data_IF_354802372380
#
_entry.id   IF_354802372380
#
_cell.length_a   1.000
_cell.length_b   1.000
_cell.length_c   1.000
_cell.angle_alpha   90.00
_cell.angle_beta   90.00
_cell.angle_gamma   90.00
#
_symmetry.space_group_name_H-M   'P 1'
#
loop_
_entity.id
_entity.type
_entity.pdbx_description
1 polymer ?
#
# COMPACT_ATOMS: atom_id res chain seq x y z
N UNK A 1 -9.78 6.01 25.73
CA UNK A 1 -8.73 5.29 24.52
C UNK A 1 -8.02 4.36 24.88
N UNK A 2 -8.33 3.27 23.95
CA UNK A 2 -7.21 2.40 23.85
C UNK A 2 -6.06 2.33 22.44
N UNK A 3 -5.06 2.63 22.58
CA UNK A 3 -3.96 3.06 21.47
C UNK A 3 -3.54 1.33 21.17
N UNK A 4 -3.31 1.00 19.88
CA UNK A 4 -3.18 -0.08 19.04
C UNK A 4 -1.95 -0.19 18.39
N UNK A 5 -0.58 -0.39 18.32
CA UNK A 5 0.24 -0.56 17.52
C UNK A 5 -0.12 -1.56 16.43
N UNK A 6 -0.12 -0.94 14.90
CA UNK A 6 -0.08 -2.14 13.75
C UNK A 6 1.60 -2.08 13.26
N UNK A 7 1.84 -3.08 13.35
CA UNK A 7 3.70 -3.69 13.01
C UNK A 7 3.23 -3.38 11.46
N UNK A 8 5.03 -3.60 11.10
CA UNK A 8 4.98 -3.14 9.56
C UNK A 8 4.07 -2.47 8.58
N UNK A 9 3.67 -0.96 9.03
CA UNK A 9 3.04 -0.03 8.81
C UNK A 9 3.96 1.22 8.62
N UNK A 10 4.69 2.11 7.66
CA UNK A 10 5.45 3.38 7.84
C UNK A 10 3.74 4.45 7.76
N UNK A 11 4.24 5.38 8.32
CA UNK A 11 3.32 6.25 8.18
C UNK A 11 2.94 7.03 6.97
N UNK A 12 4.35 7.03 6.55
CA UNK A 12 4.11 7.63 4.85
C UNK A 12 3.11 6.38 3.80
N UNK A 13 2.25 7.38 3.13
CA UNK A 13 1.38 6.43 1.90
C UNK A 13 -0.01 5.99 3.11
N UNK A 14 -0.21 6.56 4.35
CA UNK A 14 -1.51 5.88 4.70
C UNK A 14 -2.45 7.20 4.81
N UNK A 15 -3.68 7.00 3.88
CA UNK A 15 -5.00 7.55 3.51
C UNK A 15 -6.11 6.77 4.42
N UNK A 16 -6.61 8.11 4.39
CA UNK A 16 -8.37 7.68 4.63
C UNK A 16 -9.22 7.54 3.20
N UNK A 17 -9.59 5.97 3.58
CA UNK A 17 -10.37 5.61 2.31
C UNK A 17 -11.90 6.54 2.43
N UNK A 18 -12.34 7.44 1.69
CA UNK A 18 -13.38 8.44 1.70
C UNK A 18 -14.69 7.57 1.92
N UNK A 19 -15.58 8.15 2.77
CA UNK A 19 -16.89 7.71 3.01
C UNK A 19 -16.81 6.68 3.88
N UNK A 20 -15.84 5.92 4.35
CA UNK A 20 -15.63 4.70 5.08
C UNK A 20 -14.92 5.13 6.97
N UNK A 21 -14.53 4.21 7.50
CA UNK A 21 -13.89 4.20 8.37
C UNK A 21 -11.98 3.89 7.94
N UNK A 22 -11.82 3.38 6.63
CA UNK A 22 -11.17 2.50 6.64
C UNK A 22 -9.77 3.39 6.50
N UNK A 23 -8.40 2.60 6.26
CA UNK A 23 -7.25 3.24 6.23
C UNK A 23 -6.42 2.58 5.26
N UNK A 24 -6.06 3.15 3.81
CA UNK A 24 -5.12 2.57 3.11
C UNK A 24 -3.77 2.66 3.38
N UNK A 25 -2.81 2.29 2.93
CA UNK A 25 -1.61 1.65 2.99
C UNK A 25 -1.33 1.11 1.91
N UNK A 26 0.16 1.81 1.21
CA UNK A 26 0.73 0.90 0.07
C UNK A 26 1.88 0.41 0.18
N UNK A 27 2.28 -0.86 0.21
CA UNK A 27 3.68 -1.03 0.24
C UNK A 27 4.41 -1.85 -0.46
N UNK A 28 5.62 -2.02 -0.98
CA UNK A 28 6.56 -3.01 -1.62
C UNK A 28 6.69 -3.91 -0.50
N UNK A 29 7.27 -5.15 -1.57
CA UNK A 29 7.76 -6.25 -1.32
C UNK A 29 8.89 -6.19 0.07
N UNK A 30 9.54 -5.04 -0.25
CA UNK A 30 10.88 -5.17 0.59
C UNK A 30 10.72 -3.86 1.73
N UNK A 31 9.52 -3.41 1.54
CA UNK A 31 9.02 -2.22 2.53
C UNK A 31 9.36 -0.86 2.45
N UNK A 32 10.05 -0.76 1.10
CA UNK A 32 10.37 0.98 0.22
C UNK A 32 8.88 1.12 -0.23
N UNK A 33 8.72 2.57 -0.71
CA UNK A 33 7.29 2.95 -1.54
C UNK A 33 7.92 3.34 -2.76
N UNK A 34 7.55 3.29 -3.49
CA UNK A 34 7.65 3.46 -4.92
C UNK A 34 6.79 4.27 -5.68
N UNK A 35 6.79 4.98 -6.51
CA UNK A 35 5.48 5.24 -7.09
C UNK A 35 5.42 4.73 -8.75
N UNK A 36 4.76 5.33 -9.20
CA UNK A 36 3.98 4.53 -10.81
C UNK A 36 5.55 5.31 -11.43
N UNK A 37 5.80 6.97 -11.35
CA UNK A 37 6.65 6.96 -12.37
C UNK A 37 7.78 6.13 -12.39
N UNK A 38 8.55 5.74 -10.70
CA UNK A 38 10.00 4.80 -10.22
C UNK A 38 9.45 3.45 -10.95
N UNK A 39 8.62 3.04 -10.88
CA UNK A 39 8.11 1.85 -11.72
C UNK A 39 8.51 1.96 -13.27
N UNK A 40 7.76 2.83 -14.12
CA UNK A 40 8.01 3.03 -15.42
C UNK A 40 9.49 3.24 -15.73
N UNK A 41 10.24 3.84 -14.66
CA UNK A 41 11.71 4.42 -15.28
C UNK A 41 12.76 2.73 -15.27
N UNK A 42 12.40 1.95 -14.22
CA UNK A 42 12.84 0.55 -13.97
C UNK A 42 12.26 -0.53 -14.94
N UNK A 43 11.20 0.05 -15.39
CA UNK A 43 10.71 -0.86 -16.95
C UNK A 43 11.57 -0.19 -18.03
N UNK A 44 11.47 0.63 -18.50
CA UNK A 44 12.34 1.43 -19.64
C UNK A 44 13.97 1.20 -19.50
N UNK A 45 14.63 0.93 -18.43
CA UNK A 45 16.15 0.66 -18.36
C UNK A 45 16.30 -1.13 -18.08
N UNK A 46 14.97 -2.06 -18.35
CA UNK A 46 15.12 -3.24 -18.36
C UNK A 46 14.86 -3.94 -16.63
N UNK A 47 14.78 -3.23 -15.90
CA UNK A 47 14.84 -3.91 -14.54
C UNK A 47 13.19 -4.25 -14.07
N UNK A 48 13.18 -5.47 -13.34
CA UNK A 48 12.38 -6.10 -13.00
C UNK A 48 11.50 -5.00 -11.64
N UNK A 49 10.33 -4.84 -11.81
CA UNK A 49 9.40 -4.15 -10.51
C UNK A 49 9.54 -5.21 -9.80
N UNK A 50 9.73 -5.38 -7.92
CA UNK A 50 9.38 -6.52 -7.47
C UNK A 50 7.78 -7.00 -6.86
N UNK A 51 7.23 -5.98 -7.18
CA UNK A 51 6.14 -5.82 -7.40
C UNK A 51 5.42 -4.91 -5.65
N UNK A 52 3.96 -4.68 -5.29
CA UNK A 52 3.75 -4.54 -4.59
C UNK A 52 2.50 -4.77 -3.93
N UNK A 53 1.69 -4.77 -2.77
CA UNK A 53 0.66 -4.83 -1.87
C UNK A 53 -0.34 -3.77 -1.31
N UNK A 54 -0.74 -3.64 -1.40
CA UNK A 54 -2.29 -2.46 -0.44
C UNK A 54 -2.78 -2.96 0.40
N UNK A 55 -3.13 -3.13 1.91
CA UNK A 55 -3.11 -3.05 3.18
C UNK A 55 -4.14 -1.82 3.91
N UNK A 56 -5.50 -3.04 3.91
CA UNK A 56 -7.04 -1.68 4.32
C UNK A 56 -6.88 -1.86 5.96
N UNK A 57 -6.55 -1.00 6.61
CA UNK A 57 -7.10 -0.94 8.20
C UNK A 57 -8.27 -0.15 8.38
N UNK A 58 -8.84 -1.82 9.36
CA UNK A 58 -10.67 -0.78 9.39
C UNK A 58 -10.21 -0.05 10.94
N UNK A 59 -10.92 0.90 11.17
CA UNK A 59 -10.95 1.74 12.95
C UNK A 59 -12.56 1.26 12.91
N UNK A 60 -12.71 1.12 14.09
CA UNK A 60 -11.41 1.36 15.21
C UNK A 60 -10.76 0.30 16.06
N UNK A 61 -10.59 -0.94 15.34
CA UNK A 61 -10.38 -2.55 15.66
C UNK A 61 -9.00 -2.59 15.40
N UNK A 62 -8.51 -1.88 14.56
CA UNK A 62 -7.21 -2.31 13.83
C UNK A 62 -7.19 -3.57 13.25
N UNK A 63 -8.17 -3.94 12.47
CA UNK A 63 -8.07 -5.33 11.54
C UNK A 63 -7.27 -4.79 10.22
N UNK A 64 -6.36 -5.84 9.81
CA UNK A 64 -5.37 -5.27 8.60
C UNK A 64 -6.09 -6.46 7.92
N UNK A 65 -6.60 -5.91 6.44
CA UNK A 65 -7.04 -7.22 5.14
C UNK A 65 -5.73 -6.72 3.96
N UNK A 66 -5.31 -7.82 3.33
CA UNK A 66 -4.50 -7.35 2.15
C UNK A 66 -5.33 -8.60 1.16
N UNK A 67 -5.69 -7.47 0.32
CA UNK A 67 -6.95 -8.15 -0.68
C UNK A 67 -6.50 -8.69 -1.93
N UNK A 68 -5.29 -8.49 -1.75
CA UNK A 68 -4.49 -8.36 -3.03
C UNK A 68 -3.05 -9.58 -2.52
N UNK A 69 -2.47 -10.36 -3.34
CA UNK A 69 -1.98 -10.93 -3.51
C UNK A 69 -0.05 -10.28 -4.31
N UNK A 70 0.77 -9.99 -3.35
CA UNK A 70 1.71 -9.65 -3.77
C UNK A 70 2.15 -10.14 -5.10
N UNK A 71 2.57 -9.80 -6.19
CA UNK A 71 3.07 -10.34 -7.51
C UNK A 71 4.34 -9.33 -8.05
N UNK A 72 4.74 -10.22 -8.32
CA UNK A 72 5.79 -9.29 -9.54
C UNK A 72 5.81 -9.09 -10.74
N UNK A 73 6.82 -7.49 -11.02
CA UNK A 73 6.20 -6.60 -12.16
C UNK A 73 4.04 -6.15 -12.23
N UNK A 74 3.86 -6.29 -11.05
CA UNK A 74 2.47 -5.71 -10.94
C UNK A 74 2.37 -4.58 -9.98
N UNK A 75 2.30 -3.44 -10.69
CA UNK A 75 1.43 -2.42 -9.60
C UNK A 75 0.58 -2.28 -9.64
N UNK A 76 0.04 -1.69 -8.37
CA UNK A 76 -1.63 -1.78 -7.95
C UNK A 76 -1.76 -0.09 -7.41
N UNK A 77 -2.68 0.26 -8.08
CA UNK A 77 -2.94 1.93 -7.52
C UNK A 77 -4.21 2.01 -7.05
N UNK A 78 -4.35 2.76 -5.61
CA UNK A 78 -5.78 2.96 -5.13
C UNK A 78 -6.34 3.85 -6.41
N UNK A 79 -7.77 3.81 -6.41
CA UNK A 79 -8.53 4.20 -7.66
C UNK A 79 -9.26 5.66 -6.85
N UNK A 80 -9.32 5.76 -5.28
CA UNK A 80 -9.29 6.39 -4.37
C UNK A 80 -9.03 7.83 -4.56
N UNK A 81 -10.45 8.55 -4.89
CA UNK A 81 -9.98 9.91 -5.71
C UNK A 81 -9.59 10.49 -5.54
N UNK A 82 -8.60 11.46 -6.78
CA UNK A 82 -8.14 13.01 -6.51
C UNK A 82 -8.73 14.07 -6.48
#
# INVERSE_FOLDING_TARGET
MKIKKIKNISGEHLEKVEGTNDWYFQSHFKGEVVDLYEVENLYKEGYDFEGMNIRIIHFPDGQVFAPFSLQENVYRKSCMGW
#
